data_IF_370821955802
#
_entry.id   IF_370821955802
#
_cell.length_a   1.000
_cell.length_b   1.000
_cell.length_c   1.000
_cell.angle_alpha   90.00
_cell.angle_beta   90.00
_cell.angle_gamma   90.00
#
_symmetry.space_group_name_H-M   'P 1'
#
loop_
_entity.id
_entity.type
_entity.pdbx_description
1 polymer ?
#
# COMPACT_ATOMS: atom_id res chain seq x y z
N UNK A 1 -6.43 12.26 6.72
CA UNK A 1 -5.96 11.66 7.68
C UNK A 1 -6.63 10.04 7.26
N UNK A 2 -7.97 9.89 8.16
CA UNK A 2 -8.65 8.43 8.21
C UNK A 2 -8.43 8.03 6.95
N UNK A 3 -8.98 8.62 5.74
CA UNK A 3 -8.84 7.66 4.34
C UNK A 3 -7.45 6.74 4.13
N UNK A 4 -6.50 7.51 4.50
CA UNK A 4 -4.47 7.56 4.08
C UNK A 4 -4.60 6.19 4.97
N UNK A 5 -4.87 6.23 6.09
CA UNK A 5 -4.87 4.93 7.21
C UNK A 5 -5.40 3.86 7.31
N UNK A 6 -6.68 4.60 6.37
CA UNK A 6 -7.40 3.12 6.10
C UNK A 6 -6.76 2.49 4.84
N UNK A 7 -6.53 3.04 4.10
CA UNK A 7 -5.82 2.27 2.54
C UNK A 7 -4.51 1.78 2.87
N UNK A 8 -3.65 2.22 4.34
CA UNK A 8 -2.44 1.56 4.41
C UNK A 8 -2.79 0.46 5.08
N UNK A 9 -3.80 0.35 6.36
CA UNK A 9 -4.57 -0.93 7.03
C UNK A 9 -4.97 -1.99 6.03
N UNK A 10 -5.64 -1.39 4.56
CA UNK A 10 -6.36 -2.79 3.54
C UNK A 10 -5.32 -2.78 2.81
N UNK A 11 -4.40 -2.26 2.49
CA UNK A 11 -3.03 -2.82 1.71
C UNK A 11 -2.13 -3.57 2.52
N UNK A 12 -2.36 -3.62 3.99
CA UNK A 12 -1.59 -4.33 4.64
C UNK A 12 -2.07 -5.47 4.76
N UNK A 13 -2.91 -5.37 5.63
CA UNK A 13 -4.06 -6.45 5.74
C UNK A 13 -4.06 -7.59 4.47
N UNK A 14 -4.13 -7.21 3.18
CA UNK A 14 -4.57 -7.60 2.14
C UNK A 14 -3.20 -8.67 1.72
N UNK A 15 -1.93 -7.90 1.63
CA UNK A 15 -0.82 -8.37 0.77
C UNK A 15 -0.14 -9.65 2.18
N UNK A 16 -0.43 -9.72 3.66
CA UNK A 16 -0.30 -9.79 4.63
C UNK A 16 -1.08 -11.56 4.30
N UNK A 17 -2.68 -11.76 4.06
CA UNK A 17 -2.96 -12.19 3.91
C UNK A 17 -3.17 -13.59 2.62
N UNK A 18 -2.52 -12.59 1.37
CA UNK A 18 -2.56 -13.03 0.43
C UNK A 18 -0.83 -13.64 0.37
N UNK A 19 -0.06 -13.48 0.99
CA UNK A 19 1.36 -13.77 0.63
C UNK A 19 1.33 -15.56 1.66
N UNK A 20 0.59 -15.52 2.96
CA UNK A 20 0.10 -16.75 4.07
C UNK A 20 -0.56 -17.73 2.93
N UNK A 21 -1.37 -16.88 2.41
CA UNK A 21 -2.53 -17.98 1.71
C UNK A 21 -1.49 -18.84 0.49
N UNK A 22 -0.33 -17.65 -0.27
CA UNK A 22 1.03 -18.38 -1.06
C UNK A 22 1.42 -19.39 -0.39
N UNK A 23 1.95 -19.15 0.76
CA UNK A 23 2.67 -20.03 1.30
C UNK A 23 1.89 -21.77 1.81
N UNK A 24 0.63 -21.53 2.02
CA UNK A 24 -0.24 -22.06 2.27
C UNK A 24 -0.10 -23.39 1.06
N UNK A 25 -0.95 -22.62 -0.16
CA UNK A 25 -1.36 -23.39 -1.19
C UNK A 25 -0.12 -23.68 -2.56
N UNK A 26 1.02 -22.81 -2.42
CA UNK A 26 1.17 -22.77 -3.54
C UNK A 26 2.98 -23.11 -2.97
N UNK A 27 3.39 -23.39 -1.69
CA UNK A 27 4.79 -22.57 -0.99
C UNK A 27 5.53 -21.60 -1.70
N UNK A 28 5.06 -21.28 -1.70
CA UNK A 28 5.53 -19.53 -2.83
C UNK A 28 6.36 -18.88 -1.68
N UNK A 29 7.02 -18.48 -1.38
CA UNK A 29 7.83 -17.53 -0.07
C UNK A 29 8.18 -16.04 -1.25
N UNK A 30 8.16 -15.05 -0.62
CA UNK A 30 8.24 -14.01 -1.01
C UNK A 30 9.00 -13.13 0.33
N UNK A 31 10.12 -12.78 0.57
CA UNK A 31 11.05 -12.14 0.99
C UNK A 31 10.06 -10.72 1.66
N UNK A 32 10.41 -10.78 3.16
CA UNK A 32 9.65 -9.57 3.71
C UNK A 32 10.01 -8.42 2.96
N UNK A 33 10.91 -7.68 2.66
CA UNK A 33 10.81 -6.30 1.73
C UNK A 33 10.16 -6.45 0.71
N UNK A 34 10.06 -7.77 -0.33
CA UNK A 34 9.54 -7.11 -1.22
C UNK A 34 7.88 -6.98 -0.89
N UNK A 35 7.31 -8.36 -0.15
CA UNK A 35 6.23 -7.56 0.86
C UNK A 35 5.58 -6.34 1.34
N UNK A 36 6.73 -5.45 1.72
CA UNK A 36 6.69 -4.35 2.35
C UNK A 36 6.78 -3.38 0.89
N UNK A 37 7.49 -3.33 -0.01
CA UNK A 37 7.30 -2.66 -1.48
C UNK A 37 6.32 -3.02 -2.31
N UNK A 38 5.74 -4.30 -2.33
CA UNK A 38 4.05 -4.46 -2.78
C UNK A 38 3.06 -3.89 -2.04
N UNK A 39 3.25 -3.41 -0.43
CA UNK A 39 1.99 -2.84 -0.12
C UNK A 39 2.92 -1.37 -0.44
N UNK A 40 3.65 -0.43 -0.46
CA UNK A 40 4.59 0.60 -0.71
C UNK A 40 3.45 1.26 -2.03
N UNK A 41 3.80 0.41 -2.77
CA UNK A 41 3.37 0.03 -4.23
C UNK A 41 1.87 0.54 -4.66
N UNK A 42 1.13 -0.60 -3.73
CA UNK A 42 -0.49 -0.51 -3.91
C UNK A 42 -0.91 1.05 -2.87
N UNK A 43 -0.20 1.51 -2.13
CA UNK A 43 -0.63 2.61 -1.30
C UNK A 43 -0.28 3.67 -2.04
N UNK A 44 0.89 3.92 -3.19
CA UNK A 44 0.74 4.97 -3.81
C UNK A 44 0.29 5.07 -5.47
N UNK A 45 0.17 3.84 -5.93
CA UNK A 45 -0.37 3.90 -6.77
C UNK A 45 -2.53 4.10 -6.16
N UNK A 46 -2.44 3.82 -5.24
CA UNK A 46 -4.22 4.17 -5.32
C UNK A 46 -3.71 5.48 -4.71
N UNK A 47 -2.98 6.74 -4.20
CA UNK A 47 -3.12 7.64 -4.06
C UNK A 47 -2.97 8.42 -5.46
N UNK A 48 -1.86 7.95 -6.29
CA UNK A 48 -2.14 7.95 -8.02
C UNK A 48 -3.27 8.51 -8.49
N UNK A 49 -4.42 7.08 -8.09
CA UNK A 49 -5.48 6.95 -8.38
C UNK A 49 -6.15 8.23 -8.49
N UNK A 50 -6.52 8.84 -7.16
CA UNK A 50 -6.79 9.84 -7.12
C UNK A 50 -7.22 11.20 -7.78
N UNK A 51 -6.10 11.15 -8.29
CA UNK A 51 -5.37 12.30 -9.50
C UNK A 51 -6.46 12.71 -9.68
N UNK A 52 -6.94 11.83 -10.69
CA UNK A 52 -8.21 11.85 -11.89
C UNK A 52 -9.57 12.65 -11.22
N UNK A 53 -9.71 12.69 -10.37
CA UNK A 53 -10.75 13.26 -8.97
C UNK A 53 -10.28 14.21 -8.29
N UNK A 54 -9.17 14.21 -8.12
CA UNK A 54 -8.84 15.94 -7.45
C UNK A 54 -6.99 15.87 -7.33
N UNK A 55 -6.63 16.84 -8.06
CA UNK A 55 -5.32 16.82 -8.24
C UNK A 55 -4.69 17.10 -6.90
N UNK A 56 -5.29 18.04 -5.82
CA UNK A 56 -4.62 18.72 -4.42
C UNK A 56 -4.81 17.72 -3.38
N UNK A 57 -5.81 16.84 -3.53
CA UNK A 57 -6.41 15.16 -2.66
C UNK A 57 -5.16 14.41 -2.77
N UNK A 58 -4.77 13.83 -4.28
CA UNK A 58 -3.88 13.32 -4.39
C UNK A 58 -2.25 13.10 -4.09
N UNK A 59 -2.46 15.23 -4.49
CA UNK A 59 -0.79 15.75 -3.86
C UNK A 59 -0.31 15.71 -2.74
N UNK A 60 -1.65 16.51 -1.30
CA UNK A 60 -1.14 16.12 0.15
C UNK A 60 -0.82 14.81 0.63
N UNK A 61 -1.53 13.91 0.19
CA UNK A 61 -2.01 12.37 0.36
C UNK A 61 -0.31 11.90 0.27
N UNK A 62 -0.06 12.33 -0.69
CA UNK A 62 1.60 11.62 -1.53
C UNK A 62 2.82 12.54 -0.66
N UNK A 63 2.75 13.52 -0.64
CA UNK A 63 3.34 14.71 0.26
C UNK A 63 3.28 14.09 1.98
N UNK A 64 2.40 13.92 2.29
CA UNK A 64 1.91 12.76 3.77
C UNK A 64 2.54 11.18 4.15
N UNK A 65 2.83 11.34 2.60
CA UNK A 65 2.79 9.57 2.51
C UNK A 65 4.77 9.64 2.42
N UNK A 66 5.22 10.62 1.60
CA UNK A 66 6.56 10.75 1.66
C UNK A 66 7.56 11.08 3.05
N UNK A 67 6.66 12.17 3.66
CA UNK A 67 7.01 12.63 5.01
C UNK A 67 6.92 11.35 6.27
N UNK A 68 6.87 10.25 5.56
CA UNK A 68 7.01 9.25 6.86
C UNK A 68 7.92 8.13 6.42
N UNK A 69 8.58 8.42 5.52
CA UNK A 69 10.10 7.63 4.76
C UNK A 69 11.08 8.03 5.41
N UNK A 70 11.25 9.34 5.82
CA UNK A 70 12.37 10.10 6.40
C UNK A 70 12.33 9.31 8.08
#
# INVERSE_FOLDING_TARGET
MKRLTLLCWQSAIYWIWQERNKRLHNNQFRAPDAIIRLITCQITDRISSYRLKSLIASSRYMQFWLSTET
#
